data_IF_529864603432
#
_entry.id   IF_529864603432
#
_cell.length_a   1.000
_cell.length_b   1.000
_cell.length_c   1.000
_cell.angle_alpha   90.00
_cell.angle_beta   90.00
_cell.angle_gamma   90.00
#
_symmetry.space_group_name_H-M   'P 1'
#
loop_
_entity.id
_entity.type
_entity.pdbx_description
1 polymer ?
#
# COMPACT_ATOMS: atom_id res chain seq x y z
N UNK A 1 20.98 -7.75 5.68
CA UNK A 1 20.53 -6.66 4.53
C UNK A 1 19.07 -6.77 4.80
N UNK A 2 18.63 -5.42 5.14
CA UNK A 2 17.10 -5.34 5.53
C UNK A 2 15.78 -5.60 4.72
N UNK A 3 15.17 -6.70 4.87
CA UNK A 3 14.09 -7.17 4.29
C UNK A 3 12.98 -6.23 3.96
N UNK A 4 12.77 -5.06 4.49
CA UNK A 4 11.63 -4.16 4.29
C UNK A 4 12.50 -2.94 3.55
N UNK A 5 11.46 -2.60 2.96
CA UNK A 5 11.68 -1.62 1.60
C UNK A 5 12.25 -0.30 2.24
N UNK A 6 11.72 0.07 3.41
CA UNK A 6 12.00 1.24 4.70
C UNK A 6 12.38 0.64 5.91
N UNK A 7 13.11 1.67 6.44
CA UNK A 7 13.41 1.34 7.69
C UNK A 7 12.33 1.79 9.02
N UNK A 8 11.67 0.90 9.75
CA UNK A 8 10.47 1.87 10.41
C UNK A 8 10.98 2.69 11.98
N UNK A 9 12.52 2.14 12.57
CA UNK A 9 13.16 2.96 13.21
C UNK A 9 13.39 4.01 13.07
N UNK A 10 14.37 4.36 11.77
CA UNK A 10 14.65 5.52 10.73
C UNK A 10 13.84 6.58 10.72
N UNK A 11 12.56 6.06 10.27
CA UNK A 11 11.28 6.73 9.96
C UNK A 11 10.47 7.52 11.62
N UNK A 12 10.68 6.29 12.39
CA UNK A 12 10.52 7.29 13.84
C UNK A 12 11.39 8.30 14.37
N UNK A 13 12.70 8.14 14.00
CA UNK A 13 13.30 8.86 14.28
C UNK A 13 13.37 10.54 13.76
N UNK A 14 13.79 10.24 12.51
CA UNK A 14 13.39 11.35 11.33
C UNK A 14 11.64 11.99 11.89
N UNK A 15 10.91 11.42 12.14
CA UNK A 15 9.58 12.25 12.35
C UNK A 15 9.39 12.56 13.37
N UNK A 16 10.45 12.00 14.17
CA UNK A 16 10.03 12.78 15.86
C UNK A 16 10.55 13.83 15.81
N UNK A 17 11.89 14.29 14.54
CA UNK A 17 13.03 15.09 14.90
C UNK A 17 11.83 16.60 14.42
N UNK A 18 11.08 16.25 13.42
CA UNK A 18 10.01 17.48 13.02
C UNK A 18 9.08 17.87 13.75
N UNK A 19 8.69 17.47 14.87
CA UNK A 19 7.94 17.73 16.51
C UNK A 19 6.73 16.73 16.64
N UNK A 20 5.98 16.78 16.03
CA UNK A 20 4.53 15.74 16.48
C UNK A 20 4.87 14.42 15.69
N UNK A 21 5.76 13.29 16.26
CA UNK A 21 5.27 11.97 15.57
C UNK A 21 4.12 11.78 15.68
N UNK A 22 3.07 11.44 16.57
CA UNK A 22 1.57 11.31 16.19
C UNK A 22 0.85 12.09 15.09
N UNK A 23 1.30 13.24 14.27
CA UNK A 23 0.54 14.03 13.30
C UNK A 23 1.29 12.72 12.24
N UNK A 24 2.35 12.25 12.19
CA UNK A 24 2.76 11.31 11.03
C UNK A 24 2.28 10.01 10.59
N UNK A 25 2.31 9.60 12.06
CA UNK A 25 1.48 8.43 12.67
C UNK A 25 0.17 8.41 11.52
N UNK A 26 -0.59 9.22 11.90
CA UNK A 26 -1.92 9.32 11.35
C UNK A 26 -1.84 9.49 10.25
N UNK A 27 -1.00 10.55 9.53
CA UNK A 27 -0.58 10.94 7.90
C UNK A 27 -0.28 9.34 7.27
N UNK A 28 0.19 8.69 7.78
CA UNK A 28 1.07 7.73 7.41
C UNK A 28 -0.52 6.47 7.48
N UNK A 29 -0.60 6.25 8.33
CA UNK A 29 -2.31 5.15 8.17
C UNK A 29 -3.17 5.84 7.38
N UNK A 30 -3.58 7.38 7.62
CA UNK A 30 -4.60 7.67 6.54
C UNK A 30 -3.80 7.47 4.68
N UNK A 31 -2.93 7.63 4.45
CA UNK A 31 -2.29 7.02 2.97
C UNK A 31 -2.24 5.96 3.02
N UNK A 32 -1.58 4.84 3.87
CA UNK A 32 -1.59 3.53 3.68
C UNK A 32 -3.07 2.64 3.51
N UNK A 33 -4.51 3.55 3.94
CA UNK A 33 -5.35 3.08 3.45
C UNK A 33 -5.89 3.30 2.18
N UNK A 34 -5.53 4.46 1.90
CA UNK A 34 -5.39 4.92 0.22
C UNK A 34 -5.00 4.20 -0.67
N UNK A 35 -3.76 3.54 -0.50
CA UNK A 35 -3.00 2.65 -1.26
C UNK A 35 -3.46 1.09 -1.23
N UNK A 36 -4.02 0.86 0.11
CA UNK A 36 -4.73 0.14 0.04
C UNK A 36 -6.24 -0.34 -1.09
N UNK A 37 -6.99 1.02 -0.98
CA UNK A 37 -7.62 1.05 -1.49
C UNK A 37 -7.67 1.12 -3.22
N UNK A 38 -6.92 1.44 -3.67
CA UNK A 38 -5.75 1.05 -5.12
C UNK A 38 -5.78 0.05 -5.00
N UNK A 39 -5.22 -0.85 -4.53
CA UNK A 39 -4.57 -2.30 -5.13
C UNK A 39 -5.70 -2.90 -4.99
N UNK A 40 -6.65 -2.49 -3.91
CA UNK A 40 -8.25 -3.37 -3.98
C UNK A 40 -8.63 -3.37 -5.56
N UNK A 41 -9.04 -2.03 -6.06
CA UNK A 41 -9.56 -1.50 -7.10
C UNK A 41 -8.71 -2.26 -8.65
N UNK A 42 -7.27 -2.09 -8.13
CA UNK A 42 -6.53 -3.01 -9.75
C UNK A 42 -6.64 -4.54 -9.44
N UNK A 43 -6.84 -5.13 -8.48
CA UNK A 43 -6.66 -6.49 -8.59
C UNK A 43 -8.30 -6.54 -9.09
N UNK A 44 -9.17 -6.19 -8.75
CA UNK A 44 -10.40 -6.15 -9.48
C UNK A 44 -10.42 -5.85 -10.61
N UNK A 45 -10.12 -5.08 -11.23
CA UNK A 45 -10.10 -4.51 -12.67
C UNK A 45 -9.14 -5.67 -13.72
N UNK A 46 -8.27 -6.59 -12.75
CA UNK A 46 -7.18 -7.19 -13.66
C UNK A 46 -8.00 -8.52 -13.52
N UNK A 47 -9.00 -8.82 -12.54
CA UNK A 47 -9.47 -10.08 -12.98
C UNK A 47 -10.98 -10.06 -13.21
N UNK A 48 -11.30 -8.67 -13.55
CA UNK A 48 -12.66 -8.50 -14.55
C UNK A 48 -12.30 -9.15 -16.28
N UNK A 49 -10.82 -9.11 -16.80
CA UNK A 49 -10.35 -9.06 -18.14
C UNK A 49 -10.27 -11.14 -18.06
N UNK A 50 -10.80 -11.64 -16.62
CA UNK A 50 -10.41 -13.15 -17.31
C UNK A 50 -11.46 -13.41 -17.43
N UNK A 51 -11.50 -14.38 -18.67
CA UNK A 51 -12.61 -14.94 -19.25
C UNK A 51 -13.23 -16.19 -18.16
N UNK A 52 -13.91 -16.28 -17.88
CA UNK A 52 -14.19 -17.78 -17.35
C UNK A 52 -14.88 -18.59 -18.02
N UNK A 53 -14.17 -19.49 -18.61
CA UNK A 53 -15.01 -20.83 -18.83
C UNK A 53 -15.59 -21.69 -18.39
N UNK A 54 -16.80 -21.26 -18.23
CA UNK A 54 -17.54 -22.26 -17.26
C UNK A 54 -17.50 -24.12 -17.76
N UNK A 55 -17.63 -24.27 -19.29
CA UNK A 55 -18.04 -25.59 -19.62
C UNK A 55 -16.56 -26.34 -19.30
N UNK A 56 -15.65 -25.96 -19.40
CA UNK A 56 -14.42 -26.65 -18.98
C UNK A 56 -13.14 -26.87 -17.53
N UNK A 57 -14.01 -26.08 -16.85
CA UNK A 57 -12.64 -25.85 -15.92
C UNK A 57 -13.45 -26.90 -14.62
N UNK A 58 -12.36 -28.01 -14.68
CA UNK A 58 -12.46 -28.80 -13.54
C UNK A 58 -10.41 -28.30 -12.73
N UNK A 59 -10.83 -27.15 -11.94
CA UNK A 59 -10.23 -26.41 -11.42
C UNK A 59 -9.66 -25.13 -11.22
N UNK A 60 -8.90 -24.79 -10.31
CA UNK A 60 -8.17 -23.20 -10.11
C UNK A 60 -8.42 -22.34 -11.25
N UNK A 61 -8.68 -21.04 -11.40
CA UNK A 61 -8.14 -21.04 -12.83
C UNK A 61 -6.36 -20.27 -13.33
N UNK A 62 -5.74 -20.67 -13.76
CA UNK A 62 -4.08 -20.10 -13.44
C UNK A 62 -4.39 -18.61 -14.05
N UNK A 63 -4.59 -18.37 -14.56
CA UNK A 63 -4.98 -16.56 -14.49
C UNK A 63 -4.86 -16.06 -13.51
N UNK A 64 -5.85 -16.17 -12.70
CA UNK A 64 -6.62 -15.87 -11.63
C UNK A 64 -5.52 -16.32 -10.27
N UNK A 65 -4.62 -17.30 -10.25
CA UNK A 65 -3.76 -17.52 -9.82
C UNK A 65 -2.53 -16.92 -10.05
N UNK A 66 -1.65 -16.79 -11.14
CA UNK A 66 -0.78 -15.53 -11.12
C UNK A 66 -0.94 -14.11 -10.94
N UNK A 67 -2.44 -13.75 -11.32
CA UNK A 67 -2.77 -12.21 -11.28
C UNK A 67 -2.86 -12.13 -9.46
N UNK A 68 -3.01 -13.25 -8.75
CA UNK A 68 -2.80 -13.64 -7.34
C UNK A 68 -1.21 -13.22 -6.94
N UNK A 69 -0.65 -13.81 -7.08
CA UNK A 69 0.89 -13.86 -7.11
C UNK A 69 1.81 -12.60 -7.64
N UNK A 70 0.88 -11.97 -8.43
CA UNK A 70 1.65 -10.58 -8.78
C UNK A 70 1.48 -9.75 -7.27
N UNK A 71 0.27 -9.60 -6.98
CA UNK A 71 -0.09 -9.04 -5.75
C UNK A 71 0.16 -9.10 -4.61
N UNK A 72 1.05 -10.44 -4.41
CA UNK A 72 1.56 -10.89 -3.32
C UNK A 72 3.04 -10.51 -3.47
N UNK A 73 3.35 -10.05 -3.97
CA UNK A 73 5.12 -9.51 -4.60
C UNK A 73 5.05 -8.08 -3.74
N UNK A 74 3.66 -7.39 -3.65
CA UNK A 74 3.21 -5.64 -2.95
C UNK A 74 3.50 -6.04 -1.73
N UNK A 75 4.37 -4.82 -1.12
CA UNK A 75 4.68 -4.50 0.01
C UNK A 75 3.66 -4.01 0.87
N UNK A 76 3.41 -4.30 2.00
CA UNK A 76 2.29 -4.04 2.93
C UNK A 76 1.73 -2.23 2.86
N UNK A 77 0.76 -1.51 2.49
CA UNK A 77 0.51 -0.84 2.34
C UNK A 77 1.00 0.26 3.42
N UNK A 78 1.49 0.13 5.22
CA UNK A 78 2.00 0.59 5.74
C UNK A 78 3.39 1.16 5.49
N UNK A 79 4.23 -0.13 4.85
CA UNK A 79 5.85 0.40 4.55
C UNK A 79 5.63 1.35 3.20
N UNK A 80 5.06 0.93 1.97
CA UNK A 80 4.57 2.09 1.13
C UNK A 80 4.54 2.98 1.35
N UNK A 81 3.53 3.95 2.37
CA UNK A 81 3.35 5.09 3.19
C UNK A 81 4.35 5.61 4.09
N UNK A 82 5.19 4.29 4.36
CA UNK A 82 6.58 5.05 5.40
C UNK A 82 7.51 5.52 4.42
N UNK A 83 7.89 4.52 3.31
CA UNK A 83 8.66 4.88 2.22
C UNK A 83 8.33 6.51 1.46
N UNK A 84 6.89 7.03 1.15
CA UNK A 84 6.05 7.87 0.41
C UNK A 84 6.88 8.87 1.80
N UNK A 85 6.81 8.87 2.64
CA UNK A 85 6.59 9.81 4.06
C UNK A 85 8.17 10.54 4.25
N UNK A 86 9.08 9.43 3.62
CA UNK A 86 10.36 9.89 4.12
C UNK A 86 11.25 10.44 3.05
N UNK A 87 10.47 10.03 1.55
CA UNK A 87 10.40 10.61 0.67
C UNK A 87 10.07 11.86 -0.20
N UNK A 88 9.75 12.39 1.14
CA UNK A 88 8.82 14.46 1.12
C UNK A 88 7.42 14.01 -0.02
N UNK A 89 6.81 12.33 -0.25
CA UNK A 89 5.68 12.23 -1.15
C UNK A 89 4.34 12.54 -0.12
N UNK A 90 4.26 12.79 1.22
CA UNK A 90 2.97 12.69 1.98
C UNK A 90 3.05 14.12 2.31
N UNK A 91 2.11 15.28 1.92
CA UNK A 91 1.66 16.11 2.31
C UNK A 91 0.26 16.44 3.10
N UNK A 92 0.86 16.74 4.32
CA UNK A 92 -0.19 17.17 5.71
C UNK A 92 -0.84 18.65 5.40
N UNK A 93 -1.98 18.80 5.07
CA UNK A 93 -2.68 19.99 5.11
C UNK A 93 -3.33 20.10 6.93
N UNK A 94 -2.63 20.65 7.45
CA UNK A 94 -3.65 21.32 8.57
C UNK A 94 -4.41 22.38 8.50
N UNK A 95 -6.11 22.13 8.37
CA UNK A 95 -6.73 22.84 8.81
C UNK A 95 -6.69 23.91 10.20
N UNK A 96 -5.42 24.61 9.76
CA UNK A 96 -5.09 25.72 10.45
C UNK A 96 -6.56 26.82 9.96
N UNK A 97 -7.19 27.00 10.91
CA UNK A 97 -8.27 28.21 11.69
C UNK A 97 -9.16 28.58 10.55
N UNK A 98 -10.55 28.27 10.44
CA UNK A 98 -11.36 29.53 10.61
C UNK A 98 -11.41 30.06 12.12
#
# INVERSE_FOLDING_TARGET
MSTYIVNPVEVRMEESAKGSIYESIVAMGMRARQINDQIKVQIKERLHDVIVDMDEAEGPNPDQIAISKEFDKIPKPTFLAMNEKVSGQIHTKRDSEE
#
